data_IF_653439538119
#
_entry.id   IF_653439538119
#
_cell.length_a   1.000
_cell.length_b   1.000
_cell.length_c   1.000
_cell.angle_alpha   90.00
_cell.angle_beta   90.00
_cell.angle_gamma   90.00
#
_symmetry.space_group_name_H-M   'P 1'
#
loop_
_entity.id
_entity.type
_entity.pdbx_description
1 polymer ?
#
# COMPACT_ATOMS: atom_id res chain seq x y z
N UNK A 1 -54.49 -13.22 45.39
CA UNK A 1 -54.93 -13.37 46.63
C UNK A 1 -54.46 -11.87 47.77
N UNK A 2 -54.79 -10.95 48.48
CA UNK A 2 -54.55 -9.95 49.47
C UNK A 2 -53.18 -9.26 48.88
N UNK A 3 -52.67 -7.96 48.99
CA UNK A 3 -53.43 -6.62 49.48
C UNK A 3 -52.44 -5.87 50.43
N UNK A 4 -52.53 -4.89 50.44
CA UNK A 4 -51.68 -3.89 51.43
C UNK A 4 -50.06 -3.73 51.17
N UNK A 5 -49.58 -2.10 50.58
CA UNK A 5 -50.00 -1.10 51.46
C UNK A 5 -49.21 -0.39 52.17
N UNK A 6 -48.72 0.62 51.92
CA UNK A 6 -47.91 2.08 53.01
C UNK A 6 -46.78 1.61 53.91
N UNK A 7 -45.67 2.46 53.63
CA UNK A 7 -45.12 3.19 54.18
C UNK A 7 -44.12 4.37 53.61
N UNK A 8 -44.54 5.71 53.70
CA UNK A 8 -43.50 6.53 53.43
C UNK A 8 -43.75 7.21 54.85
N UNK A 9 -42.01 6.93 55.34
CA UNK A 9 -41.63 8.24 56.90
C UNK A 9 -39.93 7.98 56.74
N UNK A 10 -40.22 9.73 57.06
CA UNK A 10 -39.13 10.63 57.32
C UNK A 10 -38.47 9.97 58.20
N UNK A 11 -37.15 10.37 57.43
CA UNK A 11 -35.72 10.44 58.84
C UNK A 11 -34.60 11.85 58.64
N UNK A 12 -34.93 13.03 58.72
CA UNK A 12 -33.84 14.00 58.82
C UNK A 12 -32.42 13.80 59.74
N UNK A 13 -31.46 13.07 59.17
CA UNK A 13 -30.39 12.90 60.17
C UNK A 13 -29.56 14.05 59.55
N UNK A 14 -29.26 14.86 60.04
CA UNK A 14 -28.16 15.33 60.13
C UNK A 14 -27.03 15.24 61.23
N UNK A 15 -25.88 14.33 60.75
CA UNK A 15 -24.78 14.34 61.04
C UNK A 15 -23.37 14.46 60.19
N UNK A 16 -22.72 15.58 60.52
CA UNK A 16 -21.19 15.88 60.88
C UNK A 16 -20.20 15.62 60.26
N UNK A 17 -19.63 16.76 59.82
CA UNK A 17 -18.59 17.01 58.68
C UNK A 17 -17.36 16.51 59.73
N UNK A 18 -16.35 15.49 59.52
CA UNK A 18 -15.13 15.23 60.36
C UNK A 18 -13.80 15.15 58.94
N UNK A 19 -12.77 16.19 59.40
CA UNK A 19 -11.42 16.42 58.95
C UNK A 19 -10.51 15.45 58.91
N UNK A 20 -9.76 15.58 57.85
CA UNK A 20 -8.40 15.50 57.79
C UNK A 20 -7.67 14.14 57.00
N UNK A 21 -7.65 14.82 55.72
CA UNK A 21 -6.91 13.92 55.25
C UNK A 21 -5.37 14.75 55.20
N UNK A 22 -4.11 14.28 55.84
CA UNK A 22 -2.69 14.24 55.87
C UNK A 22 -2.73 13.69 54.69
N UNK A 23 -2.25 13.81 53.33
CA UNK A 23 -1.58 14.34 52.24
C UNK A 23 -0.09 13.83 52.12
N UNK A 24 0.57 12.60 52.63
CA UNK A 24 1.77 12.54 52.99
C UNK A 24 2.98 13.11 51.26
N UNK A 25 4.08 13.39 51.43
CA UNK A 25 4.72 14.14 50.36
C UNK A 25 5.19 12.81 49.46
N UNK A 26 5.09 11.67 49.85
CA UNK A 26 4.98 10.40 49.23
C UNK A 26 4.10 10.03 47.70
N UNK A 27 2.97 10.60 47.93
CA UNK A 27 1.78 10.51 47.16
C UNK A 27 1.97 11.60 45.74
N UNK A 28 2.54 12.55 46.14
CA UNK A 28 3.00 13.74 44.94
C UNK A 28 3.80 13.24 44.40
N UNK A 29 5.42 12.51 44.42
CA UNK A 29 6.46 11.98 44.16
C UNK A 29 5.87 10.61 43.58
N UNK A 30 5.04 10.10 43.41
CA UNK A 30 4.51 8.71 42.99
C UNK A 30 3.83 9.41 41.97
N UNK A 31 3.41 10.49 41.99
CA UNK A 31 2.15 11.02 41.17
C UNK A 31 2.90 11.31 39.93
N UNK A 32 4.59 12.13 39.84
CA UNK A 32 4.71 13.18 39.09
C UNK A 32 5.61 12.17 38.22
N UNK A 33 6.56 10.77 38.95
CA UNK A 33 6.98 9.14 38.20
C UNK A 33 6.01 8.55 37.39
N UNK A 34 4.71 8.38 37.98
CA UNK A 34 3.78 7.88 37.23
C UNK A 34 3.39 8.90 36.28
N UNK A 35 3.61 10.23 36.00
CA UNK A 35 3.23 10.92 34.83
C UNK A 35 4.72 10.81 33.85
N UNK A 36 5.82 10.99 34.12
CA UNK A 36 7.00 11.01 33.39
C UNK A 36 7.16 9.05 32.74
N UNK A 37 6.56 8.43 33.44
CA UNK A 37 6.51 6.87 32.28
C UNK A 37 5.42 6.99 31.78
N UNK A 38 4.03 8.06 31.61
CA UNK A 38 3.33 7.39 30.44
C UNK A 38 3.40 8.66 29.14
N UNK A 39 4.90 9.41 29.54
CA UNK A 39 5.03 10.69 28.24
C UNK A 39 6.28 9.31 27.04
N UNK A 40 6.90 8.25 27.95
CA UNK A 40 7.80 6.77 27.04
C UNK A 40 6.34 6.30 26.09
N UNK A 41 5.78 6.28 26.03
CA UNK A 41 4.75 5.85 25.08
C UNK A 41 5.29 5.90 23.60
N UNK A 42 6.25 5.15 22.81
CA UNK A 42 6.92 5.07 21.96
C UNK A 42 5.49 5.37 21.04
N UNK A 43 6.68 6.06 19.53
CA UNK A 43 5.57 6.10 18.57
C UNK A 43 5.03 5.19 17.96
N UNK A 44 3.82 5.03 18.36
CA UNK A 44 3.26 4.05 17.67
C UNK A 44 3.48 4.57 15.66
N UNK A 45 4.56 3.63 15.12
CA UNK A 45 4.42 3.90 13.83
C UNK A 45 3.50 4.11 13.04
N UNK A 46 3.27 5.16 12.41
CA UNK A 46 2.20 5.32 11.51
C UNK A 46 2.41 4.19 10.17
N UNK A 47 1.27 4.19 9.38
CA UNK A 47 1.09 2.98 8.81
C UNK A 47 2.04 3.85 6.97
N UNK A 48 2.25 4.65 7.25
CA UNK A 48 2.95 5.45 6.54
C UNK A 48 4.83 5.23 7.04
N UNK A 49 5.01 5.55 8.17
CA UNK A 49 6.35 5.60 8.56
C UNK A 49 6.90 3.53 8.29
N UNK A 50 5.34 2.62 8.98
CA UNK A 50 5.91 1.27 8.31
C UNK A 50 6.37 1.17 7.09
N UNK A 51 5.63 1.59 6.08
CA UNK A 51 6.11 1.66 4.85
C UNK A 51 7.25 2.07 4.59
N UNK A 52 7.93 3.15 4.75
CA UNK A 52 9.32 3.66 4.75
C UNK A 52 10.05 2.68 5.40
N UNK A 53 10.29 2.17 6.50
CA UNK A 53 10.61 1.38 7.17
C UNK A 53 11.27 -0.33 6.36
N UNK A 54 9.81 -0.16 6.07
CA UNK A 54 9.75 -1.83 5.11
C UNK A 54 10.30 -1.50 3.38
N UNK A 55 10.33 -0.43 2.82
CA UNK A 55 11.24 0.03 1.61
C UNK A 55 12.85 -0.08 1.87
N UNK A 56 13.19 0.58 3.14
CA UNK A 56 14.24 0.39 3.69
C UNK A 56 15.11 -0.98 3.31
N UNK A 57 14.18 -1.34 4.51
CA UNK A 57 14.73 -2.44 4.29
C UNK A 57 14.92 -3.82 2.96
N UNK A 58 13.79 -3.29 2.30
CA UNK A 58 13.45 -3.50 0.55
C UNK A 58 14.82 -3.50 0.24
N UNK A 59 15.54 -2.29 0.18
CA UNK A 59 16.41 -1.63 -0.63
C UNK A 59 17.97 -1.91 0.07
N UNK A 60 17.97 -2.75 1.07
CA UNK A 60 18.86 -3.46 2.02
C UNK A 60 18.71 -4.83 1.60
N UNK A 61 17.99 -5.47 0.76
CA UNK A 61 17.48 -6.97 0.48
C UNK A 61 17.23 -7.78 1.20
N UNK A 62 16.63 -6.88 2.90
CA UNK A 62 16.32 -7.69 3.78
C UNK A 62 14.61 -8.14 3.73
N UNK A 63 14.83 -8.94 2.92
CA UNK A 63 13.35 -9.65 2.36
C UNK A 63 12.18 -10.17 3.11
N UNK A 64 12.86 -10.63 4.23
CA UNK A 64 11.94 -11.28 5.42
C UNK A 64 11.54 -10.20 6.59
N UNK A 65 12.20 -8.96 6.83
CA UNK A 65 12.25 -8.00 7.40
C UNK A 65 10.96 -6.91 6.77
N UNK A 66 11.60 -6.98 5.37
CA UNK A 66 10.93 -6.07 4.48
C UNK A 66 9.40 -6.77 4.70
N UNK A 67 9.28 -7.75 4.48
CA UNK A 67 7.55 -8.33 4.18
C UNK A 67 6.90 -8.59 5.60
N UNK A 68 7.74 -8.79 6.84
CA UNK A 68 6.95 -8.74 8.13
C UNK A 68 6.61 -7.37 8.22
N UNK A 69 7.30 -6.15 7.99
CA UNK A 69 6.97 -5.10 8.27
C UNK A 69 5.86 -4.55 7.44
N UNK A 70 5.63 -4.44 6.06
CA UNK A 70 5.00 -4.15 4.84
C UNK A 70 3.63 -4.84 5.29
N UNK A 71 3.23 -6.25 6.18
CA UNK A 71 2.19 -6.70 6.02
C UNK A 71 1.19 -6.44 7.04
N UNK A 72 2.30 -5.34 8.36
CA UNK A 72 1.56 -4.80 9.31
C UNK A 72 0.28 -4.06 8.65
N UNK A 73 0.61 -3.59 7.88
CA UNK A 73 -0.17 -2.21 7.02
C UNK A 73 -1.78 -2.81 6.89
N UNK A 74 -2.53 -1.86 7.36
CA UNK A 74 -4.13 -2.45 7.32
C UNK A 74 -4.21 -1.99 5.93
N UNK A 75 -5.54 -2.96 5.46
CA UNK A 75 -6.40 -2.74 4.63
C UNK A 75 -7.06 -1.52 4.92
N UNK A 76 -7.81 -0.34 4.30
CA UNK A 76 -8.45 0.78 4.08
C UNK A 76 -7.39 2.07 4.93
N UNK A 77 -5.71 1.77 5.01
CA UNK A 77 -4.94 2.50 5.06
C UNK A 77 -4.75 3.32 3.79
N UNK A 78 -4.19 4.41 3.60
CA UNK A 78 -3.93 4.95 2.27
C UNK A 78 -2.17 4.14 1.74
N UNK A 79 -1.70 3.84 2.72
CA UNK A 79 -0.41 3.05 2.22
C UNK A 79 -0.65 2.01 1.75
N UNK A 80 -1.72 1.22 1.81
CA UNK A 80 -2.04 -0.51 2.12
C UNK A 80 -1.58 -0.46 0.56
N UNK A 81 -2.07 0.06 -0.61
CA UNK A 81 -2.15 -0.19 -2.21
C UNK A 81 -0.72 -0.37 -2.01
N UNK A 82 0.21 1.00 -1.56
CA UNK A 82 1.89 1.02 -2.02
C UNK A 82 2.11 -0.20 -0.94
N UNK A 83 2.23 -0.45 -0.26
CA UNK A 83 2.45 -1.90 0.57
C UNK A 83 2.20 -3.11 0.15
N UNK A 84 0.93 -3.21 -1.08
CA UNK A 84 1.13 -4.59 -1.76
C UNK A 84 2.05 -4.89 -3.15
N UNK A 85 2.32 -3.25 -3.32
CA UNK A 85 3.40 -3.43 -4.38
C UNK A 85 4.42 -3.61 -3.91
N UNK A 86 4.91 -3.52 -3.00
CA UNK A 86 6.56 -3.57 -2.19
C UNK A 86 6.25 -5.30 -1.83
N UNK A 87 4.97 -5.70 -1.60
CA UNK A 87 4.95 -7.47 -1.07
C UNK A 87 5.11 -8.03 -2.36
N UNK A 88 4.54 -7.61 -3.61
CA UNK A 88 4.88 -8.19 -4.70
C UNK A 88 5.78 -8.01 -5.76
N UNK A 89 6.46 -6.91 -5.19
CA UNK A 89 8.04 -6.55 -5.42
C UNK A 89 9.50 -7.44 -4.75
N UNK A 90 8.97 -7.70 -3.61
CA UNK A 90 9.64 -8.53 -2.86
C UNK A 90 9.20 -9.80 -3.68
N UNK A 91 8.06 -10.39 -3.65
CA UNK A 91 8.04 -12.12 -4.20
C UNK A 91 8.62 -12.31 -5.55
N UNK A 92 8.86 -11.10 -6.56
CA UNK A 92 9.29 -11.31 -7.94
C UNK A 92 11.04 -10.85 -7.38
N UNK A 93 11.45 -10.34 -6.34
CA UNK A 93 12.95 -10.62 -6.70
C UNK A 93 13.58 -11.73 -6.04
N UNK A 94 12.34 -12.58 -5.30
CA UNK A 94 12.62 -14.16 -4.88
C UNK A 94 12.09 -15.03 -5.77
N UNK A 95 11.58 -14.16 -6.88
CA UNK A 95 11.43 -15.45 -8.79
C UNK A 95 10.22 -16.29 -8.16
N UNK A 96 9.21 -15.60 -7.12
CA UNK A 96 7.92 -16.23 -6.71
C UNK A 96 6.79 -15.61 -7.32
N UNK A 97 6.82 -15.57 -8.77
CA UNK A 97 6.21 -14.55 -9.94
C UNK A 97 4.01 -14.66 -9.69
N UNK A 98 4.06 -16.24 -9.06
CA UNK A 98 2.39 -16.51 -8.88
C UNK A 98 2.19 -15.77 -7.19
N UNK A 99 3.25 -15.48 -6.60
CA UNK A 99 2.68 -15.12 -5.02
C UNK A 99 2.84 -13.17 -5.48
N UNK A 100 3.87 -12.50 -6.59
CA UNK A 100 3.99 -11.55 -6.78
C UNK A 100 2.39 -10.97 -7.44
N UNK A 101 1.82 -11.80 -8.05
CA UNK A 101 1.28 -11.79 -8.60
C UNK A 101 -0.88 -11.38 -7.80
N UNK A 102 -0.47 -12.32 -6.75
CA UNK A 102 -1.87 -12.29 -5.64
C UNK A 102 -1.57 -10.48 -4.97
N UNK A 103 -0.12 -10.45 -4.80
CA UNK A 103 -0.67 -9.12 -3.96
C UNK A 103 -0.51 -7.88 -5.06
N UNK A 104 -0.15 -8.24 -6.65
CA UNK A 104 -0.15 -6.69 -7.20
C UNK A 104 -2.35 -7.02 -7.67
N UNK A 105 -2.38 -8.27 -7.59
CA UNK A 105 -3.90 -8.56 -7.95
C UNK A 105 -4.95 -7.62 -7.05
N UNK A 106 -4.52 -7.78 -5.71
CA UNK A 106 -4.85 -7.50 -4.46
C UNK A 106 -5.36 -5.67 -4.75
N UNK A 107 -4.84 -5.13 -5.31
CA UNK A 107 -4.69 -3.39 -5.64
C UNK A 107 -5.84 -3.27 -6.58
N UNK A 108 -6.79 -2.16 -6.22
CA UNK A 108 -7.87 -1.49 -6.70
C UNK A 108 -7.33 -1.06 -7.88
N UNK A 109 -7.68 -1.47 -9.36
CA UNK A 109 -8.15 -0.76 -10.43
C UNK A 109 -8.97 0.68 -10.75
N UNK A 110 -7.87 1.46 -9.53
CA UNK A 110 -8.48 2.80 -9.56
C UNK A 110 -7.47 3.89 -10.16
N UNK A 111 -7.10 3.76 -11.11
CA UNK A 111 -6.08 4.74 -11.67
C UNK A 111 -4.91 5.53 -10.63
N UNK A 112 -4.90 4.98 -9.21
CA UNK A 112 -3.87 5.71 -8.51
C UNK A 112 -2.33 4.94 -8.86
N UNK A 113 -1.18 5.94 -8.68
CA UNK A 113 0.27 5.41 -8.65
C UNK A 113 0.68 4.02 -8.32
N UNK A 114 -0.19 3.68 -7.14
CA UNK A 114 -0.06 2.29 -6.76
C UNK A 114 -1.00 1.36 -7.50
N UNK A 115 -1.72 1.75 -8.15
CA UNK A 115 -2.60 0.45 -9.09
C UNK A 115 -1.92 0.54 -10.05
N UNK A 116 -1.81 1.74 -11.32
CA UNK A 116 -0.86 1.77 -12.41
C UNK A 116 0.72 0.80 -12.17
N UNK A 117 1.43 1.09 -10.97
CA UNK A 117 2.58 0.49 -10.95
C UNK A 117 2.18 -1.33 -10.43
N UNK A 118 1.04 -2.21 -9.76
CA UNK A 118 1.13 -3.12 -9.79
C UNK A 118 0.51 -3.53 -10.82
N UNK A 119 -0.02 -3.33 -11.84
CA UNK A 119 -0.57 -3.52 -13.06
C UNK A 119 -0.03 -3.53 -14.37
N UNK A 120 1.47 -2.36 -14.43
CA UNK A 120 2.22 -2.84 -14.66
C UNK A 120 3.43 -4.26 -14.32
N UNK A 121 3.40 -4.08 -13.48
CA UNK A 121 3.99 -5.29 -12.61
C UNK A 121 3.80 -6.49 -12.93
N UNK A 122 2.33 -7.00 -12.95
CA UNK A 122 1.56 -7.90 -13.66
C UNK A 122 1.77 -8.33 -14.96
N UNK A 123 2.03 -7.01 -15.93
CA UNK A 123 2.21 -6.95 -17.13
C UNK A 123 3.60 -7.16 -17.63
N UNK A 124 3.99 -7.14 -16.91
CA UNK A 124 6.26 -7.52 -16.84
C UNK A 124 5.98 -8.87 -16.42
N UNK A 125 5.07 -9.26 -15.37
CA UNK A 125 5.67 -10.67 -15.38
C UNK A 125 4.97 -11.89 -16.67
N UNK A 126 3.41 -11.15 -17.32
CA UNK A 126 2.99 -11.85 -18.10
C UNK A 126 3.76 -11.72 -19.67
N UNK A 127 4.45 -10.81 -19.61
CA UNK A 127 5.76 -10.29 -20.69
C UNK A 127 6.71 -11.55 -21.00
N UNK A 128 7.23 -11.94 -19.83
CA UNK A 128 8.26 -12.77 -19.08
C UNK A 128 7.80 -14.00 -19.48
N UNK A 129 6.34 -14.27 -19.03
CA UNK A 129 5.72 -15.59 -19.52
C UNK A 129 5.03 -15.94 -21.07
N UNK A 130 5.54 -14.83 -21.72
CA UNK A 130 5.07 -14.96 -23.08
C UNK A 130 3.22 -15.14 -23.29
N UNK A 131 2.82 -14.75 -21.88
CA UNK A 131 1.47 -14.37 -22.17
C UNK A 131 1.32 -12.78 -22.61
N UNK A 132 1.43 -12.95 -24.16
CA UNK A 132 1.40 -11.48 -24.93
C UNK A 132 -0.03 -10.66 -24.99
N UNK A 133 -1.01 -11.02 -25.29
CA UNK A 133 -2.49 -10.77 -24.61
C UNK A 133 -2.17 -10.03 -23.44
N UNK A 134 -2.70 -10.87 -22.21
CA UNK A 134 -2.22 -10.34 -21.07
C UNK A 134 -1.49 -9.44 -20.57
N UNK A 135 -0.41 -9.51 -21.30
CA UNK A 135 0.30 -8.28 -20.92
C UNK A 135 0.27 -7.52 -21.41
N UNK A 136 -0.31 -7.42 -22.84
CA UNK A 136 -0.81 -6.00 -23.69
C UNK A 136 -1.84 -5.27 -22.98
N UNK A 137 -3.02 -5.92 -22.58
CA UNK A 137 -4.36 -5.56 -21.56
C UNK A 137 -3.74 -4.67 -20.01
N UNK A 138 -2.71 -5.25 -19.60
CA UNK A 138 -2.23 -4.80 -18.70
C UNK A 138 -1.64 -2.92 -19.09
N UNK A 139 -0.79 -3.16 -19.98
CA UNK A 139 -0.17 -1.79 -20.69
C UNK A 139 -1.16 -1.17 -21.35
N UNK A 140 -1.95 -1.94 -21.82
CA UNK A 140 -2.95 -0.83 -22.61
C UNK A 140 -3.93 0.35 -21.31
N UNK A 141 -4.40 -0.58 -20.26
CA UNK A 141 -4.55 0.39 -19.01
C UNK A 141 -3.62 0.82 -18.64
N UNK A 142 -2.24 0.66 -18.36
CA UNK A 142 -1.14 1.64 -18.00
C UNK A 142 -1.08 2.98 -18.81
N UNK A 143 -1.26 2.96 -19.94
CA UNK A 143 -1.61 4.53 -21.26
C UNK A 143 -2.64 5.11 -21.12
N UNK A 144 -4.33 4.11 -20.58
CA UNK A 144 -5.53 4.68 -20.41
C UNK A 144 -5.25 5.89 -19.20
N UNK A 145 -4.59 5.61 -18.32
CA UNK A 145 -4.08 6.81 -17.45
C UNK A 145 -2.91 7.19 -17.68
N UNK A 146 -1.87 7.41 -18.73
CA UNK A 146 -0.74 7.94 -18.83
C UNK A 146 -0.08 7.49 -20.09
N UNK A 147 -0.85 8.61 -20.85
CA UNK A 147 -1.00 8.31 -22.51
C UNK A 147 0.30 8.70 -23.33
N UNK A 148 1.16 9.14 -22.23
CA UNK A 148 2.62 9.74 -22.38
C UNK A 148 3.85 8.53 -21.79
N UNK A 149 3.52 7.95 -21.47
CA UNK A 149 4.43 6.68 -20.70
C UNK A 149 5.08 5.92 -21.88
N UNK A 150 6.54 6.61 -22.49
CA UNK A 150 7.46 6.00 -23.44
C UNK A 150 7.45 4.82 -23.31
N UNK A 151 7.58 4.13 -22.33
CA UNK A 151 8.23 3.21 -21.85
C UNK A 151 6.88 1.90 -22.25
N UNK A 152 6.04 2.43 -21.78
CA UNK A 152 4.38 1.10 -21.92
C UNK A 152 4.15 1.21 -23.79
N UNK A 153 4.22 2.59 -23.92
CA UNK A 153 4.13 2.36 -25.56
C UNK A 153 5.57 1.11 -25.82
N UNK A 154 6.54 2.02 -25.62
CA UNK A 154 7.90 0.61 -26.11
C UNK A 154 7.33 -0.74 -26.29
N UNK A 155 6.80 -1.81 -24.89
CA UNK A 155 6.45 -2.59 -24.55
C UNK A 155 5.14 -2.80 -25.52
N UNK A 156 4.03 -1.94 -25.83
CA UNK A 156 3.16 -2.45 -26.73
C UNK A 156 3.16 -2.46 -27.93
N UNK A 157 3.90 -1.78 -28.26
CA UNK A 157 4.85 -2.02 -29.57
C UNK A 157 5.56 -3.07 -29.55
N UNK A 158 6.81 -3.62 -28.94
CA UNK A 158 6.99 -5.04 -28.73
C UNK A 158 6.37 -6.07 -28.81
N UNK A 159 5.38 -5.84 -28.11
CA UNK A 159 4.07 -6.81 -28.32
C UNK A 159 3.18 -7.06 -29.59
N UNK A 160 2.99 -6.45 -29.91
CA UNK A 160 1.94 -5.82 -31.04
C UNK A 160 3.22 -6.72 -32.40
N UNK A 161 4.46 -6.03 -32.68
CA UNK A 161 5.19 -6.40 -33.60
C UNK A 161 5.05 -7.91 -33.70
N UNK A 162 5.98 -8.68 -32.77
CA UNK A 162 6.17 -10.02 -32.43
C UNK A 162 4.85 -10.75 -32.44
N UNK A 163 3.45 -10.55 -32.33
CA UNK A 163 2.50 -10.36 -32.32
C UNK A 163 1.50 -10.44 -34.10
N UNK A 164 2.43 -9.97 -34.75
CA UNK A 164 2.21 -9.90 -35.91
C UNK A 164 0.97 -8.86 -36.25
N UNK A 165 0.89 -8.12 -35.14
CA UNK A 165 -0.29 -7.11 -34.97
C UNK A 165 0.45 -5.71 -35.43
N UNK A 166 0.66 -5.65 -36.45
CA UNK A 166 1.64 -4.57 -37.29
C UNK A 166 0.88 -3.01 -36.84
N UNK A 167 -0.54 -3.15 -37.30
CA UNK A 167 -1.62 -2.00 -37.32
C UNK A 167 -1.75 -1.66 -36.03
N UNK A 168 -1.21 -2.40 -35.04
CA UNK A 168 -1.98 -1.86 -33.44
C UNK A 168 -0.48 -1.25 -33.02
N UNK A 169 0.56 -1.72 -33.32
CA UNK A 169 2.28 -1.55 -32.96
C UNK A 169 2.51 -0.04 -33.31
N UNK A 170 1.77 0.57 -34.51
CA UNK A 170 2.05 1.81 -35.31
C UNK A 170 2.07 3.26 -34.14
N UNK A 171 0.89 2.69 -33.71
CA UNK A 171 0.40 4.35 -32.93
C UNK A 171 0.74 4.09 -31.38
N UNK A 172 1.48 3.64 -31.07
CA UNK A 172 3.03 3.22 -30.17
C UNK A 172 4.21 3.28 -30.29
N UNK A 173 4.49 3.64 -31.69
CA UNK A 173 5.35 3.93 -32.49
C UNK A 173 5.84 5.57 -32.69
N UNK A 174 5.06 6.06 -33.45
CA UNK A 174 4.73 7.18 -34.20
C UNK A 174 4.14 8.02 -33.00
N UNK A 175 3.39 8.05 -32.45
CA UNK A 175 2.92 9.07 -31.62
C UNK A 175 4.33 9.35 -30.61
N UNK A 176 4.37 8.72 -29.93
CA UNK A 176 5.52 8.88 -29.03
C UNK A 176 6.81 9.37 -29.41
N UNK A 177 7.40 8.76 -30.75
CA UNK A 177 8.68 9.57 -31.62
C UNK A 177 8.23 11.31 -32.35
N UNK A 178 7.31 11.26 -32.33
CA UNK A 178 6.73 12.63 -32.64
C UNK A 178 6.77 13.76 -31.95
N UNK A 179 6.51 13.19 -30.43
CA UNK A 179 6.46 13.66 -29.22
C UNK A 179 8.05 14.03 -28.69
N UNK A 180 9.13 13.27 -29.34
CA UNK A 180 10.45 13.50 -28.68
C UNK A 180 10.29 12.32 -27.50
N UNK A 181 9.45 11.67 -27.64
CA UNK A 181 9.30 10.53 -25.83
C UNK A 181 9.94 9.03 -26.40
N UNK A 182 10.33 8.91 -27.59
CA UNK A 182 10.59 7.65 -28.01
C UNK A 182 12.03 7.81 -29.16
N UNK A 183 13.34 7.31 -28.74
CA UNK A 183 13.99 7.37 -29.60
C UNK A 183 14.24 6.07 -31.05
N UNK A 184 14.94 7.02 -32.16
CA UNK A 184 14.30 6.24 -33.33
C UNK A 184 15.63 4.75 -33.25
N UNK A 185 16.43 4.39 -32.64
CA UNK A 185 16.97 3.13 -32.29
C UNK A 185 16.05 2.03 -32.02
N UNK A 186 14.69 2.57 -31.10
CA UNK A 186 13.58 1.40 -30.61
C UNK A 186 13.09 1.21 -31.72
N UNK A 187 12.93 1.80 -33.35
CA UNK A 187 12.18 1.56 -34.55
C UNK A 187 12.99 0.55 -34.86
N UNK A 188 14.12 0.94 -35.39
CA UNK A 188 14.92 -0.03 -36.31
C UNK A 188 14.98 -1.97 -35.19
N UNK A 189 14.85 -1.67 -33.74
CA UNK A 189 14.49 -2.85 -33.44
C UNK A 189 13.68 -3.77 -33.77
N UNK A 190 12.12 -2.89 -33.76
CA UNK A 190 10.93 -2.85 -33.67
C UNK A 190 9.89 -3.33 -34.40
N UNK A 191 10.67 -2.88 -36.01
CA UNK A 191 10.25 -2.83 -37.40
C UNK A 191 11.16 -3.75 -38.10
N UNK A 192 11.92 -4.20 -37.96
CA UNK A 192 12.93 -5.14 -38.67
C UNK A 192 12.09 -6.61 -38.59
N UNK A 193 12.21 -7.02 -40.26
CA UNK A 193 11.37 -8.55 -40.81
C UNK A 193 11.81 -9.47 -39.55
#
# INVERSE_FOLDING_TARGET
>A
MVKFRHECRSGMAVSSIAPGRRLSLGWLLRGLLAFHVFLIAGCSDGPAERLSKARSAFNSRDFEQAKSIAQTIPAGDPAWSNAQVLLGDIERSLGRNDAALRYYEAIPRDGSPSSLKGVQAIGEIHFSQCALAEAAECFEYVLEHRPDDAKTHTRLAYIYSHSGLRVRAQPHLWGPLKKGKLEVNYLVTLTAP
#
